data_IF_802306825073
#
_entry.id   IF_802306825073
#
_cell.length_a   1.000
_cell.length_b   1.000
_cell.length_c   1.000
_cell.angle_alpha   90.00
_cell.angle_beta   90.00
_cell.angle_gamma   90.00
#
_symmetry.space_group_name_H-M   'P 1'
#
loop_
_entity.id
_entity.type
_entity.pdbx_description
1 polymer ?
#
# COMPACT_ATOMS: atom_id res chain seq x y z
N UNK A 1 4.09 12.82 19.66
CA UNK A 1 2.89 12.90 18.59
C UNK A 1 3.89 12.25 17.61
N UNK A 2 3.10 10.84 16.65
CA UNK A 2 3.71 10.00 15.91
C UNK A 2 3.27 10.19 14.55
N UNK A 3 3.91 10.53 13.69
CA UNK A 3 3.35 10.58 12.14
C UNK A 3 3.05 9.37 11.84
N UNK A 4 2.38 9.05 11.11
CA UNK A 4 2.04 7.45 10.52
C UNK A 4 1.79 8.01 8.61
N UNK A 5 2.81 6.87 8.65
CA UNK A 5 2.94 6.99 7.03
C UNK A 5 2.77 5.76 6.25
N UNK A 6 1.78 5.52 5.76
CA UNK A 6 1.44 4.19 4.42
C UNK A 6 1.92 4.77 3.09
N UNK A 7 3.17 3.19 2.80
CA UNK A 7 3.55 3.09 2.16
C UNK A 7 2.98 2.73 0.61
N UNK A 8 2.44 2.90 -0.44
CA UNK A 8 1.84 1.99 -1.27
C UNK A 8 3.01 1.72 -2.64
N UNK A 9 3.19 0.78 -2.74
CA UNK A 9 4.06 0.12 -3.71
C UNK A 9 3.99 -0.16 -5.22
N UNK A 10 3.72 0.72 -6.04
CA UNK A 10 3.41 0.38 -7.16
C UNK A 10 3.67 -0.68 -8.09
N UNK A 11 4.58 -1.65 -7.48
CA UNK A 11 5.26 -2.70 -8.36
C UNK A 11 4.70 -3.94 -7.38
N UNK A 12 4.00 -5.05 -7.92
CA UNK A 12 3.72 -6.61 -7.66
C UNK A 12 5.24 -7.05 -7.56
N UNK A 13 6.50 -7.09 -8.65
CA UNK A 13 7.29 -8.21 -9.07
C UNK A 13 7.91 -8.27 -7.52
N UNK A 14 8.75 -9.40 -7.29
CA UNK A 14 9.59 -10.17 -6.45
C UNK A 14 10.70 -9.14 -6.33
N UNK A 15 11.12 -9.02 -7.19
CA UNK A 15 12.50 -7.86 -7.38
C UNK A 15 12.25 -6.36 -7.54
N UNK A 16 10.64 -5.38 -6.64
CA UNK A 16 10.31 -4.43 -7.03
C UNK A 16 11.54 -3.59 -6.09
N UNK A 17 12.37 -2.36 -6.92
CA UNK A 17 13.33 -1.32 -6.14
C UNK A 17 12.33 -0.21 -5.44
N UNK A 18 11.07 -0.22 -5.79
CA UNK A 18 10.34 0.67 -5.25
C UNK A 18 10.21 0.42 -3.73
N UNK A 19 9.82 -1.33 -3.50
CA UNK A 19 9.79 -1.83 -2.68
C UNK A 19 11.13 -2.24 -1.48
N UNK A 20 12.06 -2.18 -1.67
CA UNK A 20 12.92 -2.29 -1.49
C UNK A 20 13.13 -0.85 -0.57
N UNK A 21 13.01 0.22 -1.68
CA UNK A 21 12.87 1.74 -1.19
C UNK A 21 11.93 2.14 0.08
N UNK A 22 10.77 1.67 0.15
CA UNK A 22 10.00 1.50 1.18
C UNK A 22 9.81 0.56 2.33
N UNK A 23 11.08 -0.53 2.14
CA UNK A 23 11.66 -1.11 3.24
C UNK A 23 12.32 -0.19 4.16
N UNK A 24 13.00 0.43 3.41
CA UNK A 24 14.13 1.22 4.03
C UNK A 24 14.13 2.29 4.50
N UNK A 25 12.85 2.75 3.92
CA UNK A 25 12.57 4.04 4.63
C UNK A 25 12.13 3.51 5.82
N UNK A 26 10.98 2.65 6.50
CA UNK A 26 10.63 2.09 6.91
C UNK A 26 11.19 1.66 8.52
N UNK A 27 12.53 1.45 7.76
CA UNK A 27 13.99 0.87 8.77
C UNK A 27 14.81 1.99 9.25
N UNK A 28 14.47 3.35 8.39
CA UNK A 28 15.11 4.21 9.02
C UNK A 28 14.06 5.72 8.84
N UNK A 29 12.62 5.15 9.96
CA UNK A 29 12.03 6.05 10.09
C UNK A 29 12.96 7.10 11.25
N UNK A 30 12.45 7.98 11.61
CA UNK A 30 13.11 8.87 12.37
C UNK A 30 12.10 9.20 13.55
N UNK A 31 12.34 9.16 14.68
CA UNK A 31 11.65 9.35 15.96
C UNK A 31 10.77 10.23 15.57
N UNK A 32 9.36 10.11 15.80
CA UNK A 32 7.68 10.68 16.06
C UNK A 32 7.62 10.36 14.36
N UNK A 33 7.96 9.40 13.24
CA UNK A 33 7.61 9.09 12.29
C UNK A 33 7.40 7.34 12.14
N UNK A 34 6.28 6.81 11.47
CA UNK A 34 5.70 5.51 11.47
C UNK A 34 5.64 5.26 10.14
N UNK A 35 6.42 4.34 9.37
CA UNK A 35 5.99 4.09 7.84
C UNK A 35 6.04 2.65 7.82
N UNK A 36 4.75 2.31 7.20
CA UNK A 36 4.28 0.96 6.89
C UNK A 36 4.36 1.10 5.23
N UNK A 37 4.16 -0.52 5.47
CA UNK A 37 4.65 -1.04 3.72
C UNK A 37 3.54 -1.32 3.48
N UNK A 38 2.19 -1.62 2.47
CA UNK A 38 1.11 -2.07 2.65
C UNK A 38 1.00 -3.28 1.35
N UNK A 39 1.02 -4.09 2.00
CA UNK A 39 1.10 -5.69 0.90
C UNK A 39 -0.24 -5.92 -0.23
N UNK A 40 -1.67 -5.29 0.47
CA UNK A 40 -2.67 -5.36 -0.37
C UNK A 40 -3.04 -4.95 -1.35
N UNK A 41 -2.18 -3.99 -1.80
CA UNK A 41 -2.20 -3.30 -3.35
C UNK A 41 -2.96 -4.21 -4.57
N UNK A 42 -2.07 -5.39 -4.09
CA UNK A 42 -2.61 -6.49 -5.60
C UNK A 42 -3.84 -6.97 -5.31
N UNK A 43 -4.14 -6.47 -4.42
CA UNK A 43 -5.87 -8.00 -4.16
C UNK A 43 -6.64 -6.33 -4.60
N UNK A 44 -6.32 -5.63 -4.74
CA UNK A 44 -7.60 -4.42 -5.29
C UNK A 44 -7.93 -4.60 -6.43
N UNK A 45 -8.92 -5.25 -7.03
CA UNK A 45 -9.71 -5.62 -8.39
C UNK A 45 -9.86 -3.66 -9.06
N UNK A 46 -9.47 -4.18 -10.52
CA UNK A 46 -9.45 -3.84 -11.66
C UNK A 46 -11.39 -2.72 -11.35
N UNK A 47 -11.36 -1.62 -11.25
CA UNK A 47 -12.03 -0.52 -11.30
C UNK A 47 -13.31 -1.25 -12.38
N UNK A 48 -14.63 -1.16 -11.61
CA UNK A 48 -15.96 -1.63 -12.44
C UNK A 48 -16.92 -0.55 -12.10
N UNK A 49 -17.59 0.28 -13.05
CA UNK A 49 -18.58 0.90 -12.10
C UNK A 49 -20.08 -0.04 -12.03
N UNK A 50 -20.22 -0.84 -12.50
CA UNK A 50 -20.96 -1.88 -12.59
C UNK A 50 -21.73 -2.27 -11.59
N UNK A 51 -20.48 -2.39 -10.63
CA UNK A 51 -20.25 -2.87 -9.59
C UNK A 51 -20.22 -1.73 -8.52
N UNK A 52 -19.35 -0.70 -8.73
CA UNK A 52 -19.03 0.35 -7.78
C UNK A 52 -20.14 1.07 -7.34
N UNK A 53 -21.22 0.37 -6.00
CA UNK A 53 -21.93 0.58 -5.73
C UNK A 53 -21.59 1.22 -4.28
N UNK A 54 -22.43 2.68 -3.49
CA UNK A 54 -22.19 3.03 -2.32
C UNK A 54 -22.40 1.55 -1.35
N UNK A 55 -21.49 1.56 -0.42
CA UNK A 55 -21.75 0.81 0.67
C UNK A 55 -21.37 -0.86 0.30
N UNK A 56 -21.12 -1.15 -0.95
CA UNK A 56 -20.48 -2.20 -1.66
C UNK A 56 -19.34 -2.42 -1.36
N UNK A 57 -18.40 -3.43 -0.80
CA UNK A 57 -17.16 -3.59 -1.42
C UNK A 57 -17.28 -5.03 -2.60
N UNK A 58 -16.10 -4.46 -3.14
CA UNK A 58 -15.86 -5.83 -4.50
C UNK A 58 -14.97 -7.13 -3.96
N UNK A 59 -15.14 -7.76 -4.53
CA UNK A 59 -14.29 -8.82 -4.01
C UNK A 59 -12.75 -8.50 -4.55
N UNK A 60 -12.05 -9.30 -3.72
CA UNK A 60 -10.51 -9.26 -3.99
C UNK A 60 -10.02 -9.66 -5.69
N UNK A 61 -9.07 -9.20 -5.99
CA UNK A 61 -8.53 -9.72 -7.27
C UNK A 61 -8.23 -10.79 -7.48
#
# INVERSE_FOLDING_TARGET
>A
MSVRILALVGSLRAGSHNRQLAEAAAKLAPEGAEVQVFEGLGDVPFYNEDIDAEGSVPAAA
#
